data_IF_564202403316
#
_entry.id   IF_564202403316
#
_cell.length_a   1.000
_cell.length_b   1.000
_cell.length_c   1.000
_cell.angle_alpha   90.00
_cell.angle_beta   90.00
_cell.angle_gamma   90.00
#
_symmetry.space_group_name_H-M   'P 1'
#
loop_
_entity.id
_entity.type
_entity.pdbx_description
1 polymer ?
#
# COMPACT_ATOMS: atom_id res chain seq x y z
N UNK A 1 -30.07 14.77 -15.39
CA UNK A 1 -28.41 14.23 -15.88
C UNK A 1 -28.54 13.16 -14.67
N UNK A 2 -29.58 12.08 -14.53
CA UNK A 2 -29.02 11.29 -13.06
C UNK A 2 -29.66 10.21 -13.63
N UNK A 3 -29.57 9.65 -14.72
CA UNK A 3 -29.91 7.98 -14.99
C UNK A 3 -28.67 6.99 -14.10
N UNK A 4 -29.32 6.46 -12.71
CA UNK A 4 -28.22 5.57 -12.12
C UNK A 4 -28.48 4.36 -13.04
N UNK A 5 -27.12 3.63 -13.50
CA UNK A 5 -27.75 2.51 -14.07
C UNK A 5 -27.78 1.06 -13.36
N UNK A 6 -28.53 0.16 -13.80
CA UNK A 6 -28.95 -0.91 -13.49
C UNK A 6 -27.91 -1.59 -12.68
N UNK A 7 -28.34 -2.41 -12.23
CA UNK A 7 -26.82 -3.47 -11.45
C UNK A 7 -26.00 -3.85 -12.42
N UNK A 8 -26.75 -4.91 -13.53
CA UNK A 8 -25.84 -5.23 -15.12
C UNK A 8 -25.10 -3.90 -15.87
N UNK A 9 -26.23 -3.10 -15.94
CA UNK A 9 -25.16 -2.18 -16.17
C UNK A 9 -24.04 -1.42 -15.60
N UNK A 10 -23.98 -1.35 -13.95
CA UNK A 10 -22.92 -0.75 -13.27
C UNK A 10 -21.85 -1.95 -13.38
N UNK A 11 -22.06 -3.19 -13.62
CA UNK A 11 -21.21 -4.06 -13.64
C UNK A 11 -20.59 -4.40 -15.15
N UNK A 12 -21.06 -4.00 -16.40
CA UNK A 12 -20.54 -3.58 -17.53
C UNK A 12 -20.35 -3.23 -17.78
N UNK A 13 -20.26 -1.73 -17.22
CA UNK A 13 -19.56 -0.28 -17.32
C UNK A 13 -17.63 -0.69 -16.58
N UNK A 14 -18.37 -1.11 -15.30
CA UNK A 14 -16.65 -1.29 -14.52
C UNK A 14 -16.10 -2.30 -14.95
N UNK A 15 -16.36 -3.02 -15.86
CA UNK A 15 -15.17 -3.91 -16.78
C UNK A 15 -15.19 -3.62 -17.97
N UNK A 16 -15.96 -2.47 -18.48
CA UNK A 16 -15.55 -2.20 -19.76
C UNK A 16 -14.04 -1.35 -19.86
N UNK A 17 -13.52 -0.72 -19.13
CA UNK A 17 -11.78 -0.54 -19.49
C UNK A 17 -11.13 -1.52 -19.06
N UNK A 18 -11.22 -2.67 -18.47
CA UNK A 18 -10.55 -3.64 -18.48
C UNK A 18 -10.68 -4.25 -19.44
N UNK A 19 -11.61 -4.51 -20.40
CA UNK A 19 -11.66 -5.38 -21.43
C UNK A 19 -11.06 -4.26 -22.68
N UNK A 20 -11.08 -3.01 -22.78
CA UNK A 20 -10.95 -2.23 -23.35
C UNK A 20 -9.22 -2.32 -23.27
N UNK A 21 -8.57 -2.10 -22.04
CA UNK A 21 -6.97 -2.52 -22.13
C UNK A 21 -6.49 -3.38 -22.55
N UNK A 22 -7.28 -4.51 -22.46
CA UNK A 22 -7.28 -6.20 -22.56
C UNK A 22 -7.27 -6.35 -24.15
N UNK A 23 -7.71 -6.03 -24.74
CA UNK A 23 -8.61 -6.03 -26.19
C UNK A 23 -7.45 -5.25 -26.90
N UNK A 24 -6.77 -3.79 -26.88
CA UNK A 24 -5.40 -2.81 -27.14
C UNK A 24 -4.53 -3.57 -26.90
N UNK A 25 -4.12 -4.11 -26.03
CA UNK A 25 -3.02 -5.16 -25.22
C UNK A 25 -2.64 -6.27 -26.59
N UNK A 26 -3.93 -7.23 -26.76
CA UNK A 26 -3.75 -8.38 -27.65
C UNK A 26 -3.48 -7.78 -29.27
N UNK A 27 -4.33 -6.59 -29.40
CA UNK A 27 -4.16 -6.50 -31.27
C UNK A 27 -2.99 -5.96 -31.23
N UNK A 28 -2.66 -4.63 -30.08
CA UNK A 28 -0.67 -4.54 -30.27
C UNK A 28 0.41 -5.48 -30.32
N UNK A 29 -0.18 -6.42 -29.58
CA UNK A 29 0.79 -7.78 -29.38
C UNK A 29 0.75 -8.23 -30.83
N UNK A 30 -0.14 -8.65 -31.07
CA UNK A 30 -0.22 -9.57 -32.51
C UNK A 30 0.04 -8.88 -33.90
N UNK A 31 -0.09 -7.13 -34.04
CA UNK A 31 0.58 -6.70 -35.08
C UNK A 31 1.92 -6.47 -35.16
N UNK A 32 2.71 -6.19 -33.56
CA UNK A 32 4.08 -6.11 -33.50
C UNK A 32 4.95 -7.47 -33.57
N UNK A 33 4.17 -9.00 -33.69
CA UNK A 33 4.93 -10.09 -33.88
C UNK A 33 4.79 -10.29 -35.45
N UNK A 34 3.64 -9.89 -36.09
CA UNK A 34 3.40 -9.85 -37.67
C UNK A 34 4.77 -8.94 -38.12
N UNK A 35 5.25 -8.31 -37.43
CA UNK A 35 6.50 -7.42 -38.11
C UNK A 35 7.54 -7.79 -37.78
N UNK A 36 7.91 -8.47 -36.28
CA UNK A 36 8.94 -9.11 -35.39
C UNK A 36 8.41 -10.19 -34.81
N UNK A 37 8.60 -11.50 -35.25
CA UNK A 37 7.86 -12.35 -34.54
C UNK A 37 8.86 -13.04 -32.58
N UNK A 38 10.15 -11.88 -32.71
CA UNK A 38 10.70 -12.66 -31.76
C UNK A 38 10.53 -11.07 -30.92
N UNK A 39 9.46 -10.59 -31.14
CA UNK A 39 9.37 -9.18 -30.43
C UNK A 39 9.28 -9.40 -28.62
N UNK A 40 10.32 -9.04 -28.02
CA UNK A 40 9.93 -9.07 -26.41
C UNK A 40 9.12 -8.08 -25.94
N UNK A 41 8.95 -6.81 -26.49
CA UNK A 41 8.32 -6.02 -25.54
C UNK A 41 7.11 -5.96 -25.34
N UNK A 42 5.94 -6.64 -26.47
CA UNK A 42 4.43 -7.12 -26.07
C UNK A 42 4.51 -8.55 -26.04
N UNK A 43 4.80 -9.01 -25.13
CA UNK A 43 4.81 -10.79 -25.66
C UNK A 43 3.39 -11.13 -25.82
N UNK A 44 2.85 -12.48 -26.07
CA UNK A 44 1.29 -13.22 -25.97
C UNK A 44 0.90 -13.26 -24.51
N UNK A 45 -0.19 -13.80 -24.60
CA UNK A 45 -0.37 -14.00 -23.51
C UNK A 45 -0.25 -15.59 -22.79
N UNK A 46 0.43 -16.07 -24.08
CA UNK A 46 0.84 -18.07 -23.92
C UNK A 46 2.38 -17.88 -23.33
N UNK A 47 3.20 -16.34 -23.41
CA UNK A 47 4.43 -16.90 -23.32
C UNK A 47 4.26 -16.43 -22.26
N UNK A 48 3.66 -15.55 -21.45
CA UNK A 48 3.32 -14.95 -20.02
C UNK A 48 3.05 -15.93 -19.40
N UNK A 49 1.55 -16.74 -19.53
CA UNK A 49 1.26 -18.10 -18.96
C UNK A 49 2.56 -19.47 -18.52
N UNK A 50 3.43 -19.57 -19.88
CA UNK A 50 4.49 -20.46 -19.43
C UNK A 50 5.34 -19.24 -18.55
N UNK A 51 5.68 -18.39 -18.62
CA UNK A 51 6.54 -17.54 -17.60
C UNK A 51 6.20 -17.85 -16.15
N UNK A 52 4.89 -17.18 -15.79
CA UNK A 52 4.05 -17.85 -14.80
C UNK A 52 4.16 -19.16 -14.31
N UNK A 53 4.29 -20.52 -15.21
CA UNK A 53 4.02 -21.67 -14.86
C UNK A 53 5.62 -21.80 -14.34
N UNK A 54 6.68 -21.26 -14.92
CA UNK A 54 7.84 -21.88 -14.86
C UNK A 54 8.23 -21.02 -13.25
N UNK A 55 7.98 -19.96 -12.90
CA UNK A 55 8.51 -19.16 -12.12
C UNK A 55 7.28 -19.28 -10.57
N UNK A 56 6.15 -19.89 -10.68
CA UNK A 56 5.34 -20.02 -9.48
C UNK A 56 4.93 -21.61 -9.21
N UNK A 57 5.53 -22.12 -10.31
CA UNK A 57 5.28 -24.09 -10.12
C UNK A 57 6.30 -24.84 -9.97
N UNK A 58 7.61 -24.07 -11.24
CA UNK A 58 8.80 -24.64 -11.12
C UNK A 58 9.99 -24.47 -10.34
N UNK A 59 10.71 -24.85 -9.40
CA UNK A 59 11.80 -25.08 -8.38
C UNK A 59 12.81 -24.62 -9.46
N UNK A 60 13.37 -23.22 -8.86
CA UNK A 60 14.79 -22.64 -9.61
C UNK A 60 16.06 -23.95 -9.79
N UNK A 61 16.41 -23.90 -11.11
CA UNK A 61 17.75 -25.01 -10.73
C UNK A 61 19.12 -24.17 -9.85
N UNK A 62 18.57 -23.37 -9.58
CA UNK A 62 19.81 -23.14 -8.62
C UNK A 62 19.54 -23.01 -7.41
N UNK A 63 19.03 -22.46 -6.76
CA UNK A 63 17.95 -22.25 -5.48
C UNK A 63 17.85 -23.22 -4.90
N UNK A 64 16.36 -23.99 -6.17
CA UNK A 64 15.96 -25.28 -6.02
C UNK A 64 14.15 -24.56 -4.85
N UNK A 65 14.30 -23.24 -4.78
CA UNK A 65 12.97 -22.86 -4.49
C UNK A 65 12.00 -22.47 -5.83
N UNK A 66 10.84 -22.04 -5.11
CA UNK A 66 9.69 -21.84 -6.18
C UNK A 66 9.84 -20.15 -6.53
N UNK A 67 10.62 -19.44 -6.80
CA UNK A 67 10.96 -18.38 -7.26
C UNK A 67 10.06 -16.74 -6.60
N UNK A 68 8.77 -17.46 -7.28
CA UNK A 68 7.40 -16.45 -7.23
C UNK A 68 7.17 -15.97 -5.97
N UNK A 69 6.99 -17.22 -4.83
CA UNK A 69 6.74 -17.75 -3.82
C UNK A 69 7.36 -16.67 -2.99
N UNK A 70 9.24 -17.18 -2.77
CA UNK A 70 10.15 -16.81 -2.12
C UNK A 70 10.06 -15.36 -2.30
N UNK A 71 10.21 -14.48 -3.74
CA UNK A 71 9.89 -13.30 -3.77
C UNK A 71 8.72 -12.93 -3.15
N UNK A 72 8.18 -13.24 -3.42
CA UNK A 72 6.57 -12.80 -2.35
C UNK A 72 6.80 -12.59 -0.83
N UNK A 73 6.81 -13.73 -0.62
CA UNK A 73 6.98 -13.59 0.84
C UNK A 73 8.26 -12.86 1.42
N UNK A 74 9.66 -12.76 0.85
CA UNK A 74 10.41 -11.72 1.09
C UNK A 74 9.83 -10.00 0.90
N UNK A 75 8.96 -9.69 -0.05
CA UNK A 75 8.56 -8.31 -0.04
C UNK A 75 7.33 -8.03 0.83
N UNK A 76 6.82 -9.19 0.98
CA UNK A 76 4.91 -8.98 1.96
C UNK A 76 6.10 -9.07 3.50
N UNK A 77 6.92 -9.77 3.80
CA UNK A 77 7.69 -9.69 5.26
C UNK A 77 8.07 -8.39 5.54
N UNK A 78 8.60 -7.71 4.59
CA UNK A 78 9.29 -5.94 4.89
C UNK A 78 7.90 -5.26 4.55
N UNK A 79 7.58 -5.27 3.98
CA UNK A 79 5.74 -4.52 3.84
C UNK A 79 5.27 -4.67 4.37
N UNK A 80 4.65 -5.62 5.63
CA UNK A 80 4.20 -5.80 6.57
C UNK A 80 4.98 -5.12 7.85
N UNK A 81 5.94 -5.49 7.89
CA UNK A 81 6.82 -4.94 9.18
C UNK A 81 7.30 -2.83 8.88
N UNK A 82 7.45 -2.58 8.00
CA UNK A 82 7.29 -1.63 7.73
C UNK A 82 6.06 -0.86 7.66
N UNK A 83 4.92 -1.09 7.05
CA UNK A 83 3.74 -1.19 7.30
C UNK A 83 2.80 -1.10 8.54
N UNK A 84 3.29 -1.76 9.42
CA UNK A 84 2.90 -2.26 10.66
C UNK A 84 3.73 -1.25 11.89
N UNK A 85 4.53 -1.05 11.57
CA UNK A 85 5.68 0.65 12.31
C UNK A 85 5.19 1.29 12.41
N UNK A 86 4.75 1.79 10.81
CA UNK A 86 4.21 3.69 10.38
C UNK A 86 2.82 3.63 11.00
N UNK A 87 2.13 2.51 11.14
CA UNK A 87 0.67 2.53 11.89
C UNK A 87 0.83 2.72 12.93
N UNK A 88 1.78 1.79 13.61
CA UNK A 88 1.88 1.92 14.90
C UNK A 88 2.58 3.42 15.58
N UNK A 89 3.04 4.01 14.69
CA UNK A 89 3.30 5.24 15.46
C UNK A 89 2.43 6.56 14.74
N UNK A 90 2.01 6.09 13.41
CA UNK A 90 0.45 7.16 13.17
C UNK A 90 -0.56 6.68 14.54
N UNK A 91 -0.77 5.74 14.86
CA UNK A 91 -1.54 5.79 15.92
C UNK A 91 -0.85 6.34 17.81
N UNK A 92 0.21 6.20 18.01
CA UNK A 92 0.44 7.24 18.78
C UNK A 92 1.01 8.51 18.78
N UNK A 93 1.66 8.65 17.84
CA UNK A 93 1.94 10.57 17.61
C UNK A 93 0.58 10.93 17.13
N UNK A 94 0.08 10.32 16.07
CA UNK A 94 -1.35 11.15 15.55
C UNK A 94 -2.55 11.18 17.06
N UNK A 95 -2.71 10.74 17.47
CA UNK A 95 -3.51 10.51 18.90
C UNK A 95 -2.60 11.36 19.70
N UNK A 96 -1.81 11.33 19.84
CA UNK A 96 -0.56 12.33 20.85
C UNK A 96 -0.95 13.75 20.55
N UNK A 97 -0.40 13.85 19.19
CA UNK A 97 -0.30 15.27 18.64
C UNK A 97 -1.91 15.50 18.88
N UNK A 98 -3.09 14.81 18.62
CA UNK A 98 -4.49 15.19 18.11
C UNK A 98 -5.15 15.57 19.64
N UNK A 99 -4.92 14.93 20.62
CA UNK A 99 -5.19 15.06 22.08
C UNK A 99 -4.57 16.11 23.00
N UNK A 100 -3.28 16.12 23.17
CA UNK A 100 -2.63 16.89 23.68
C UNK A 100 -1.84 18.52 23.02
N UNK A 101 -2.47 19.48 23.49
CA UNK A 101 -1.71 20.56 23.30
C UNK A 101 -0.63 21.18 22.80
N UNK A 102 0.52 20.29 24.01
CA UNK A 102 1.62 20.82 24.40
C UNK A 102 2.62 20.26 23.45
N UNK A 103 2.02 18.48 23.04
CA UNK A 103 2.63 17.96 22.48
C UNK A 103 2.32 18.15 21.07
N UNK A 104 1.24 18.91 20.01
CA UNK A 104 0.67 19.48 18.83
C UNK A 104 1.73 20.49 18.51
N UNK A 105 2.17 21.59 19.65
CA UNK A 105 2.46 22.48 19.48
C UNK A 105 4.14 22.12 19.31
N UNK A 106 5.02 21.29 20.13
CA UNK A 106 5.97 20.89 19.60
C UNK A 106 6.41 19.82 18.41
N UNK A 107 5.30 19.05 18.20
CA UNK A 107 5.36 17.75 16.98
C UNK A 107 4.77 18.02 15.78
N UNK A 108 3.67 18.52 15.48
CA UNK A 108 3.21 18.61 14.66
C UNK A 108 3.58 19.66 13.48
N UNK A 109 4.42 20.44 13.39
CA UNK A 109 5.49 21.29 12.62
C UNK A 109 6.66 20.26 12.44
N UNK A 110 7.57 19.75 13.21
CA UNK A 110 8.05 18.81 12.68
C UNK A 110 7.51 17.84 12.30
N UNK A 111 6.70 17.02 12.39
CA UNK A 111 5.32 16.23 10.81
C UNK A 111 5.96 16.74 10.02
N UNK A 112 4.88 18.00 9.97
CA UNK A 112 4.66 18.89 8.87
C UNK A 112 5.48 18.67 7.70
N UNK A 113 6.96 19.06 8.23
CA UNK A 113 8.69 19.46 7.69
C UNK A 113 8.65 17.49 6.93
N UNK A 114 8.36 16.85 7.71
CA UNK A 114 8.97 15.38 7.53
C UNK A 114 8.16 14.80 6.56
N UNK A 115 7.05 15.19 6.55
CA UNK A 115 6.01 14.76 5.53
C UNK A 115 6.18 15.48 3.78
N UNK A 116 7.28 16.53 4.17
CA UNK A 116 7.14 16.97 2.73
C UNK A 116 8.58 16.38 2.11
N UNK A 117 9.36 15.86 2.65
CA UNK A 117 10.38 15.46 2.56
C UNK A 117 10.30 14.04 1.63
N UNK A 118 10.53 14.02 -0.38
CA UNK A 118 10.36 13.05 -0.86
C UNK A 118 11.33 11.90 -0.47
N UNK A 119 10.14 10.29 0.59
CA UNK A 119 11.02 9.13 0.71
C UNK A 119 11.96 8.43 -0.08
N UNK A 120 11.89 8.86 -1.50
CA UNK A 120 12.93 8.38 -2.73
C UNK A 120 14.33 8.86 -2.31
N UNK A 121 14.06 10.41 -2.02
CA UNK A 121 15.25 11.22 -2.26
C UNK A 121 15.86 10.48 -1.31
N UNK A 122 16.43 10.22 0.07
CA UNK A 122 16.44 9.62 1.51
C UNK A 122 17.08 8.91 1.14
N UNK A 123 16.62 7.59 -0.01
CA UNK A 123 17.05 6.46 -0.28
C UNK A 123 18.29 6.47 0.01
N UNK A 124 19.22 6.86 -1.08
CA UNK A 124 20.58 6.73 -0.58
C UNK A 124 21.31 7.18 0.50
N UNK A 125 21.03 7.72 1.30
CA UNK A 125 20.95 8.49 2.84
C UNK A 125 20.74 7.17 3.85
N UNK A 126 19.89 6.55 3.54
CA UNK A 126 19.02 5.26 4.32
C UNK A 126 20.18 4.32 4.29
N UNK A 127 20.83 3.82 2.78
CA UNK A 127 21.80 2.97 2.87
C UNK A 127 23.14 3.06 3.42
N UNK A 128 23.46 4.26 2.98
CA UNK A 128 24.73 4.87 3.87
C UNK A 128 24.96 4.35 5.47
N UNK A 129 23.42 4.30 6.51
CA UNK A 129 23.44 5.05 7.29
C UNK A 129 23.15 3.14 8.10
N UNK A 130 22.03 2.32 7.39
CA UNK A 130 21.57 1.40 7.61
C UNK A 130 22.14 0.03 7.08
N UNK A 131 22.82 0.44 5.64
CA UNK A 131 23.46 -0.64 4.79
C UNK A 131 22.56 -0.97 3.98
N UNK A 132 22.85 -1.94 3.19
CA UNK A 132 22.03 -2.71 2.15
C UNK A 132 21.45 -3.52 2.04
N UNK A 133 21.24 -3.72 3.46
CA UNK A 133 20.42 -4.91 4.50
C UNK A 133 19.03 -4.67 4.01
N UNK A 134 18.37 -5.46 5.19
CA UNK A 134 16.72 -5.38 5.59
C UNK A 134 16.48 -4.53 6.08
N UNK A 135 17.23 -3.85 7.13
CA UNK A 135 16.54 -3.08 7.61
C UNK A 135 16.39 -1.68 6.93
N UNK A 136 17.43 -0.70 5.96
CA UNK A 136 17.08 0.25 5.02
C UNK A 136 15.98 0.40 4.53
N UNK A 137 15.40 -1.18 3.68
CA UNK A 137 14.38 -1.57 3.34
C UNK A 137 13.00 -0.84 4.22
N UNK A 138 13.13 -1.41 5.13
CA UNK A 138 11.97 -1.27 6.22
C UNK A 138 11.65 -0.16 6.94
N UNK A 139 12.49 0.29 6.89
CA UNK A 139 12.70 1.98 7.21
C UNK A 139 12.26 2.90 6.40
N UNK A 140 12.59 2.98 5.00
CA UNK A 140 12.16 3.72 3.72
C UNK A 140 10.46 3.55 3.83
N UNK A 141 10.00 2.53 3.86
CA UNK A 141 8.66 2.14 3.93
C UNK A 141 7.95 2.93 5.39
N UNK A 142 9.06 2.87 6.58
CA UNK A 142 7.95 3.70 7.78
C UNK A 142 8.53 5.28 6.94
N UNK A 143 9.35 5.99 6.93
CA UNK A 143 9.80 6.87 7.12
C UNK A 143 8.69 7.70 5.81
N UNK A 144 8.20 6.93 4.43
CA UNK A 144 7.64 6.81 3.42
C UNK A 144 5.95 7.06 3.92
N UNK A 145 5.74 6.63 5.07
CA UNK A 145 4.18 6.27 5.28
C UNK A 145 3.50 6.93 6.59
N UNK A 146 4.77 6.69 7.73
CA UNK A 146 4.60 7.16 9.00
C UNK A 146 3.86 8.70 8.95
N UNK A 147 4.97 10.08 8.37
CA UNK A 147 4.47 11.35 8.56
C UNK A 147 3.21 11.60 8.28
N UNK A 148 2.60 10.45 7.15
CA UNK A 148 1.54 10.47 6.66
C UNK A 148 0.17 10.23 7.70
N UNK A 149 0.46 9.09 8.25
CA UNK A 149 -0.66 8.54 8.96
C UNK A 149 -0.24 9.56 10.22
N UNK A 150 0.31 9.95 10.14
CA UNK A 150 0.38 11.14 11.83
C UNK A 150 -0.50 11.95 11.61
N UNK A 151 0.03 12.58 10.43
CA UNK A 151 -0.74 14.17 10.09
C UNK A 151 -2.22 13.67 9.91
N UNK A 152 -2.53 12.37 9.17
CA UNK A 152 -4.49 12.39 9.14
C UNK A 152 -4.90 11.81 9.88
N UNK A 153 -4.45 10.95 10.99
CA UNK A 153 -4.91 10.92 12.38
C UNK A 153 -5.02 11.99 13.26
N UNK A 154 -4.08 12.73 13.76
CA UNK A 154 -3.60 13.96 14.18
C UNK A 154 -5.18 15.05 13.70
N UNK A 155 -5.49 15.32 12.60
CA UNK A 155 -6.56 16.17 11.78
C UNK A 155 -7.58 15.33 12.33
N UNK A 156 -7.93 14.03 11.97
CA UNK A 156 -9.16 13.06 12.55
C UNK A 156 -9.64 13.40 13.62
N UNK A 157 -8.43 13.56 14.73
CA UNK A 157 -9.03 13.86 16.19
C UNK A 157 -8.99 15.08 16.53
N UNK A 158 -8.69 16.55 15.97
CA UNK A 158 -9.04 17.54 15.74
C UNK A 158 -10.31 17.82 15.07
N UNK A 159 -11.09 16.99 14.46
CA UNK A 159 -12.23 16.88 13.88
C UNK A 159 -13.22 16.35 14.62
N UNK A 160 -12.77 16.03 16.07
CA UNK A 160 -14.44 14.94 16.90
C UNK A 160 -15.02 16.38 17.46
N UNK A 161 -16.11 15.88 17.80
CA UNK A 161 -16.75 17.19 18.55
C UNK A 161 -16.53 17.86 19.45
N UNK A 162 -16.14 18.85 20.03
CA UNK A 162 -15.25 19.19 21.18
C UNK A 162 -16.54 19.09 22.52
N UNK A 163 -17.77 18.84 22.13
CA UNK A 163 -18.85 18.73 23.14
C UNK A 163 -18.76 17.26 23.64
N UNK A 164 -18.11 16.35 22.43
CA UNK A 164 -18.29 15.14 23.57
C UNK A 164 -17.09 15.02 24.45
N UNK A 165 -15.90 15.55 24.60
CA UNK A 165 -14.21 15.70 25.22
C UNK A 165 -15.05 16.63 26.28
N UNK A 166 -15.69 17.50 26.18
CA UNK A 166 -15.86 18.52 27.52
C UNK A 166 -16.99 17.84 28.31
N UNK A 167 -18.23 17.09 27.47
CA UNK A 167 -18.99 15.86 28.19
C UNK A 167 -18.32 15.15 29.26
N UNK A 168 -17.22 14.50 28.86
CA UNK A 168 -16.66 13.12 29.48
C UNK A 168 -15.75 13.38 30.72
N UNK A 169 -15.07 14.79 29.86
CA UNK A 169 -14.65 15.60 31.19
C UNK A 169 -15.20 15.85 32.46
N UNK A 170 -16.61 16.86 32.03
CA UNK A 170 -17.51 17.13 33.40
C UNK A 170 -17.98 15.87 34.06
N UNK A 171 -18.08 15.05 33.41
CA UNK A 171 -18.03 13.34 34.62
C UNK A 171 -16.66 12.91 35.04
N UNK A 172 -15.62 13.57 34.84
CA UNK A 172 -14.40 13.29 35.92
C UNK A 172 -13.32 12.40 35.03
N UNK A 173 -13.84 12.36 33.83
CA UNK A 173 -12.67 11.44 32.55
C UNK A 173 -11.33 12.15 32.83
N UNK A 174 -10.33 11.45 33.04
CA UNK A 174 -9.25 11.89 33.05
C UNK A 174 -8.98 12.24 31.28
N UNK A 175 -7.68 12.44 31.23
CA UNK A 175 -7.07 13.12 29.54
C UNK A 175 -6.83 11.61 29.23
N UNK A 176 -6.72 10.62 29.68
CA UNK A 176 -5.91 9.45 29.32
C UNK A 176 -7.27 8.18 28.83
N UNK A 177 -8.20 8.37 29.89
CA UNK A 177 -9.71 7.88 30.05
C UNK A 177 -10.44 8.74 28.17
N UNK A 178 -10.16 10.03 28.52
CA UNK A 178 -10.77 10.47 26.72
C UNK A 178 -10.02 10.20 25.66
N UNK A 179 -8.74 10.02 25.60
CA UNK A 179 -7.74 9.47 24.63
C UNK A 179 -8.31 8.19 24.39
N UNK A 180 -8.40 7.09 24.91
CA UNK A 180 -8.79 5.53 25.33
C UNK A 180 -9.95 5.37 24.82
N UNK A 181 -10.88 5.80 25.94
CA UNK A 181 -12.91 5.82 25.45
C UNK A 181 -13.23 6.32 24.62
N UNK A 182 -12.94 7.85 24.60
CA UNK A 182 -13.56 8.23 23.56
C UNK A 182 -13.30 8.66 22.28
N UNK A 183 -11.52 8.99 22.15
CA UNK A 183 -11.40 9.88 21.35
C UNK A 183 -11.20 7.86 20.15
N UNK A 184 -9.97 7.22 21.07
CA UNK A 184 -9.22 6.49 20.26
C UNK A 184 -10.51 5.02 19.48
N UNK A 185 -11.06 4.81 19.84
CA UNK A 185 -12.61 3.99 18.94
C UNK A 185 -12.92 4.99 18.18
N UNK A 186 -13.47 6.03 18.00
CA UNK A 186 -13.87 6.48 16.81
C UNK A 186 -13.00 7.00 15.29
N UNK A 187 -11.07 6.97 15.91
CA UNK A 187 -10.58 7.52 15.04
C UNK A 187 -10.02 6.51 14.30
N UNK A 188 -10.19 5.07 14.75
CA UNK A 188 -9.48 3.89 14.09
C UNK A 188 -10.07 3.50 13.27
N UNK A 189 -11.85 3.54 12.71
CA UNK A 189 -11.36 3.33 11.21
C UNK A 189 -11.26 3.94 10.38
N UNK A 190 -10.51 5.55 10.97
CA UNK A 190 -10.08 6.48 9.77
C UNK A 190 -9.34 5.82 9.80
N UNK A 191 -8.04 5.54 10.92
CA UNK A 191 -6.52 4.88 10.63
C UNK A 191 -6.34 3.75 9.77
N UNK A 192 -7.96 2.52 9.56
CA UNK A 192 -7.25 1.88 8.78
C UNK A 192 -7.63 2.39 7.51
N UNK A 193 -8.75 3.21 7.42
CA UNK A 193 -8.63 4.05 5.56
C UNK A 193 -7.31 4.27 5.33
N UNK A 194 -6.60 5.14 5.83
CA UNK A 194 -5.23 5.92 6.18
C UNK A 194 -4.48 4.80 5.48
N UNK A 195 -4.30 3.63 6.26
CA UNK A 195 -3.13 2.43 6.15
C UNK A 195 -3.49 1.74 4.37
N UNK A 196 -5.01 1.91 4.50
CA UNK A 196 -5.39 1.40 2.93
C UNK A 196 -4.88 2.69 1.73
N UNK A 197 -5.48 3.38 1.79
CA UNK A 197 -4.75 5.06 0.89
C UNK A 197 -3.22 4.53 0.67
N UNK A 198 -2.34 4.00 1.93
CA UNK A 198 -0.96 4.39 1.69
C UNK A 198 -0.47 3.25 1.08
N UNK A 199 -1.41 1.72 0.91
CA UNK A 199 -0.68 0.57 -0.05
C UNK A 199 0.20 1.21 -1.00
N UNK A 200 -0.42 1.87 -1.66
CA UNK A 200 0.08 2.26 -3.54
C UNK A 200 1.57 2.69 -2.92
N UNK A 201 1.63 3.65 -2.82
CA UNK A 201 2.89 4.42 -1.97
C UNK A 201 3.65 3.76 -1.44
N UNK A 202 3.58 2.65 -0.45
CA UNK A 202 4.53 1.24 0.39
C UNK A 202 4.87 0.38 -0.35
N UNK A 203 4.41 -0.32 -1.41
CA UNK A 203 4.46 -0.82 -2.53
C UNK A 203 5.53 -0.75 -3.82
N UNK A 204 5.19 1.33 -3.88
CA UNK A 204 6.26 1.83 -4.66
C UNK A 204 7.48 2.37 -3.53
N UNK A 205 7.60 2.31 -2.75
CA UNK A 205 8.85 2.65 -1.71
C UNK A 205 9.18 0.94 -1.72
N UNK A 206 8.41 -0.05 -1.68
CA UNK A 206 9.27 -1.20 -1.13
C UNK A 206 10.00 -1.56 -2.71
N UNK A 207 9.63 -1.82 -3.94
CA UNK A 207 9.74 -2.36 -5.01
C UNK A 207 10.99 -1.28 -4.95
N UNK A 208 11.01 -0.14 -5.21
CA UNK A 208 12.32 0.99 -5.25
C UNK A 208 13.52 0.60 -4.49
N UNK A 209 13.25 -0.04 -3.35
CA UNK A 209 14.35 -0.25 -2.25
C UNK A 209 14.76 -1.80 -2.82
N UNK A 210 14.05 -2.59 -3.24
CA UNK A 210 14.37 -3.98 -3.73
C UNK A 210 15.32 -3.95 -4.94
N UNK A 211 14.51 -2.98 -5.74
CA UNK A 211 15.57 -2.95 -7.43
C UNK A 211 17.08 -2.37 -6.92
N UNK A 212 17.14 -1.72 -6.00
CA UNK A 212 18.84 -1.24 -5.85
C UNK A 212 19.30 -1.98 -4.94
N UNK A 213 18.83 -2.73 -3.78
CA UNK A 213 19.49 -3.24 -3.17
C UNK A 213 19.23 -4.53 -2.02
N UNK A 214 18.53 -5.07 -3.08
CA UNK A 214 18.55 -6.70 -2.27
C UNK A 214 19.10 -7.58 -3.20
N UNK A 215 18.41 -8.78 -2.84
CA UNK A 215 18.68 -10.17 -3.23
C UNK A 215 17.88 -11.51 -3.73
N UNK A 216 16.31 -10.54 -3.18
CA UNK A 216 15.09 -11.62 -3.07
C UNK A 216 14.26 -10.26 -2.95
N UNK A 217 13.15 -10.70 -3.75
CA UNK A 217 11.97 -9.74 -3.55
C UNK A 217 10.96 -9.57 -5.16
N UNK A 218 9.86 -9.27 -5.07
CA UNK A 218 9.01 -8.74 -6.95
C UNK A 218 9.74 -7.62 -6.91
N UNK A 219 10.21 -6.63 -6.37
CA UNK A 219 11.17 -5.64 -6.85
C UNK A 219 12.39 -5.91 -7.83
N UNK A 220 12.81 -6.50 -6.92
CA UNK A 220 14.25 -7.10 -7.16
C UNK A 220 14.16 -8.28 -8.33
N UNK A 221 13.41 -9.18 -8.18
CA UNK A 221 12.84 -9.49 -9.77
C UNK A 221 13.14 -9.12 -10.80
N UNK A 222 11.81 -8.26 -10.77
CA UNK A 222 11.71 -7.50 -12.07
C UNK A 222 12.76 -6.09 -12.64
N UNK A 223 13.46 -6.06 -12.03
CA UNK A 223 15.02 -5.21 -12.18
C UNK A 223 15.69 -6.03 -12.37
N UNK A 224 16.17 -7.02 -12.45
CA UNK A 224 16.77 -8.31 -12.72
C UNK A 224 16.82 -9.08 -14.01
N UNK A 225 15.61 -9.28 -14.24
CA UNK A 225 15.04 -9.49 -15.64
C UNK A 225 14.53 -8.19 -16.26
N UNK A 226 14.62 -7.00 -16.31
CA UNK A 226 14.81 -5.68 -17.20
C UNK A 226 15.83 -5.67 -18.29
N UNK A 227 16.84 -5.90 -17.55
CA UNK A 227 18.06 -6.11 -18.58
C UNK A 227 18.28 -6.91 -19.86
N UNK A 228 17.60 -7.99 -19.56
CA UNK A 228 17.03 -9.24 -20.55
C UNK A 228 15.98 -8.95 -21.87
N UNK A 229 15.06 -7.83 -21.27
CA UNK A 229 13.95 -6.96 -21.88
C UNK A 229 13.24 -8.60 -21.56
N UNK A 230 12.88 -9.35 -19.91
CA UNK A 230 12.18 -10.45 -20.77
C UNK A 230 10.29 -10.05 -19.76
N UNK A 231 9.78 -9.16 -21.09
CA UNK A 231 8.34 -8.45 -19.92
C UNK A 231 7.43 -9.54 -20.08
N UNK A 232 7.72 -11.39 -20.60
CA UNK A 232 6.96 -12.23 -20.22
C UNK A 232 7.01 -12.44 -18.76
N UNK A 233 7.74 -12.03 -18.19
CA UNK A 233 7.96 -12.35 -16.69
C UNK A 233 7.46 -11.13 -15.80
N UNK A 234 7.96 -9.63 -16.65
CA UNK A 234 7.53 -8.25 -15.79
C UNK A 234 6.50 -8.08 -15.42
N UNK A 235 5.54 -8.08 -16.87
CA UNK A 235 4.29 -8.35 -17.00
C UNK A 235 3.58 -8.95 -16.27
N UNK A 236 3.33 -10.22 -15.49
CA UNK A 236 2.82 -11.10 -14.96
C UNK A 236 3.27 -10.79 -13.04
N UNK A 237 4.76 -10.55 -13.15
CA UNK A 237 4.84 -10.34 -11.62
C UNK A 237 3.98 -8.72 -11.10
N UNK A 238 4.16 -7.83 -12.11
CA UNK A 238 3.48 -6.13 -11.67
C UNK A 238 2.08 -6.87 -11.82
N UNK A 239 1.53 -7.25 -12.66
CA UNK A 239 0.01 -7.83 -12.00
C UNK A 239 -0.36 -9.05 -10.86
N UNK A 240 0.90 -9.68 -10.71
CA UNK A 240 0.89 -10.30 -9.15
C UNK A 240 0.81 -8.83 -7.95
N UNK A 241 2.16 -8.06 -8.28
CA UNK A 241 2.00 -7.08 -6.89
C UNK A 241 0.29 -6.64 -7.00
N UNK A 242 -0.08 -5.82 -7.85
CA UNK A 242 -1.54 -5.25 -8.21
C UNK A 242 -2.34 -6.24 -7.45
N UNK A 243 -2.19 -7.37 -7.66
CA UNK A 243 -3.22 -8.55 -7.13
C UNK A 243 -3.21 -8.31 -5.41
N UNK A 244 -1.87 -8.40 -4.88
CA UNK A 244 -1.44 -8.67 -3.64
C UNK A 244 -1.90 -7.32 -2.58
N UNK A 245 -1.84 -6.26 -3.93
CA UNK A 245 -2.30 -4.83 -3.16
C UNK A 245 -3.69 -4.58 -3.37
N UNK A 246 -4.13 -4.94 -4.25
CA UNK A 246 -6.02 -5.28 -4.01
C UNK A 246 -6.43 -6.16 -2.92
N UNK A 247 -6.07 -7.73 -2.63
CA UNK A 247 -5.98 -8.34 -1.65
C UNK A 247 -5.87 -8.04 0.24
N UNK A 248 -4.90 -6.86 0.28
CA UNK A 248 -4.69 -6.13 1.27
C UNK A 248 -5.46 -5.10 1.25
N UNK A 249 -5.75 -4.30 0.74
CA UNK A 249 -6.83 -3.46 0.76
C UNK A 249 -7.96 -3.96 0.92
N UNK A 250 -8.55 -5.10 0.43
CA UNK A 250 -9.89 -5.43 0.68
C UNK A 250 -9.65 -6.55 2.09
N UNK A 251 -8.90 -7.19 2.90
CA UNK A 251 -8.76 -7.10 3.65
C UNK A 251 -8.99 -6.65 4.92
N UNK A 252 -8.36 -5.62 4.60
CA UNK A 252 -8.21 -4.02 5.59
C UNK A 252 -9.85 -3.28 5.75
N UNK A 253 -10.06 -3.18 4.42
CA UNK A 253 -12.10 -3.00 4.28
C UNK A 253 -12.68 -4.01 5.20
N UNK A 254 -12.51 -5.54 4.75
CA UNK A 254 -13.31 -6.28 5.74
C UNK A 254 -12.95 -5.93 7.12
N UNK A 255 -11.61 -6.25 7.31
CA UNK A 255 -11.25 -5.71 9.05
C UNK A 255 -12.39 -4.57 9.36
N UNK A 256 -11.78 -3.50 9.06
CA UNK A 256 -12.80 -2.36 9.44
C UNK A 256 -14.30 -2.41 9.58
N UNK A 257 -14.69 -3.07 8.53
CA UNK A 257 -16.53 -2.92 8.41
C UNK A 257 -17.01 -4.06 9.50
N UNK A 258 -16.43 -5.14 10.04
CA UNK A 258 -16.71 -6.19 10.69
C UNK A 258 -16.28 -5.54 12.48
N UNK A 259 -14.87 -5.12 12.92
CA UNK A 259 -14.79 -4.32 13.76
C UNK A 259 -15.54 -3.09 14.03
N UNK A 260 -15.98 -2.10 13.33
CA UNK A 260 -16.36 -0.66 13.37
C UNK A 260 -17.56 -0.37 12.40
N UNK A 261 -18.91 -1.35 12.21
CA UNK A 261 -19.53 -1.37 11.54
C UNK A 261 -20.85 -0.23 12.19
N UNK A 262 -20.57 0.64 13.12
CA UNK A 262 -20.94 2.12 13.30
C UNK A 262 -20.69 2.87 12.71
N UNK A 263 -19.39 2.97 12.20
CA UNK A 263 -18.79 4.28 11.26
C UNK A 263 -19.21 4.05 9.91
N UNK A 264 -19.65 2.64 9.22
CA UNK A 264 -20.45 2.41 7.70
C UNK A 264 -21.61 2.90 7.45
N UNK A 265 -22.77 2.47 8.81
CA UNK A 265 -24.30 2.80 8.66
C UNK A 265 -24.11 4.60 8.63
N UNK A 266 -24.23 5.28 8.73
CA UNK A 266 -24.19 6.54 8.50
C UNK A 266 -23.85 7.07 7.01
N UNK A 267 -22.75 5.97 6.47
CA UNK A 267 -23.08 6.61 5.01
C UNK A 267 -23.48 5.89 3.82
N UNK A 268 -24.57 4.88 4.38
CA UNK A 268 -25.38 3.87 3.53
C UNK A 268 -26.93 5.02 3.26
N UNK A 269 -27.05 5.97 4.30
CA UNK A 269 -28.23 6.78 4.27
C UNK A 269 -28.46 8.25 3.69
N UNK A 270 -27.29 8.65 2.77
CA UNK A 270 -27.24 9.67 2.02
C UNK A 270 -27.33 9.94 -0.09
#
# INVERSE_FOLDING_TARGET
MNIAPSRIGRLMLALLPFVLIATIYVVASAERRAVNPDDKLLPPVSEMADAVRRVAFQPDRRSGEIVLWADTAASLQRLILGLGIATLAGLAFGLAIGVLPLVSATLAPLVAVLSMIPPMAILPVLFIVFGLGELSKVVLIVFGVAPFLIRDLSLAVGALPAEQIVKAQSLGASTWQVAIRVVLPQVMPRLIDAVRLSLGPAFLFLISAEAIAAESGLGYRIFLVRRFLAMDVILPYVAWITLLAYLMDYALAWLSRTAYPWAYESRGRR
#
